data_IF_028482618706
#
_entry.id   IF_028482618706
#
_cell.length_a   1.000
_cell.length_b   1.000
_cell.length_c   1.000
_cell.angle_alpha   90.00
_cell.angle_beta   90.00
_cell.angle_gamma   90.00
#
_symmetry.space_group_name_H-M   'P 1'
#
loop_
_entity.id
_entity.type
_entity.pdbx_description
1 polymer ?
#
# COMPACT_ATOMS: atom_id res chain seq x y z
N UNK A 1 20.79 -9.00 -8.39
CA UNK A 1 19.37 -7.93 -8.80
C UNK A 1 19.31 -7.15 -7.69
N UNK A 2 18.91 -5.92 -7.29
CA UNK A 2 18.69 -5.02 -6.12
C UNK A 2 17.35 -6.04 -6.21
N UNK A 3 16.55 -6.11 -4.55
CA UNK A 3 15.41 -6.53 -4.87
C UNK A 3 14.35 -5.26 -5.17
N UNK A 4 13.64 -4.80 -5.78
CA UNK A 4 12.14 -3.75 -5.74
C UNK A 4 11.66 -4.17 -4.69
N UNK A 5 11.56 -4.84 -4.18
CA UNK A 5 10.39 -5.22 -3.09
C UNK A 5 11.31 -4.53 -1.77
N UNK A 6 9.97 -3.79 -1.32
CA UNK A 6 10.13 -3.19 -0.29
C UNK A 6 8.95 -2.20 0.05
N UNK A 7 8.45 -1.57 1.57
CA UNK A 7 7.84 -0.75 1.93
C UNK A 7 7.61 0.58 1.07
N UNK A 8 8.30 1.07 0.80
CA UNK A 8 8.67 2.13 -0.14
C UNK A 8 8.51 1.75 -1.60
N UNK A 9 8.06 2.31 -2.40
CA UNK A 9 7.98 2.65 -3.88
C UNK A 9 8.66 4.22 -4.10
N UNK A 10 9.68 4.04 -4.31
CA UNK A 10 10.28 5.64 -5.04
C UNK A 10 9.51 5.65 -6.38
N UNK A 11 10.09 7.11 -6.63
CA UNK A 11 9.36 7.56 -7.93
C UNK A 11 10.19 8.34 -8.73
N UNK A 12 10.42 8.54 -9.37
CA UNK A 12 11.58 9.80 -10.61
C UNK A 12 11.51 10.97 -9.96
N UNK A 13 10.39 11.78 -9.23
CA UNK A 13 10.12 12.58 -9.01
C UNK A 13 10.64 12.76 -7.34
N UNK A 14 11.45 11.90 -6.75
CA UNK A 14 12.17 12.48 -5.60
C UNK A 14 10.86 11.89 -4.26
N UNK A 15 9.80 11.39 -4.90
CA UNK A 15 8.78 11.09 -3.83
C UNK A 15 8.95 9.55 -3.32
N UNK A 16 8.66 9.25 -2.31
CA UNK A 16 7.66 8.03 -2.38
C UNK A 16 7.01 7.72 -1.43
N UNK A 17 5.92 6.74 -2.24
CA UNK A 17 4.83 5.92 -1.65
C UNK A 17 5.24 4.41 -0.59
N UNK A 18 4.50 4.51 0.64
CA UNK A 18 4.22 3.39 1.38
C UNK A 18 2.52 3.35 1.78
N UNK A 19 2.39 2.25 1.76
CA UNK A 19 0.48 1.92 1.96
C UNK A 19 0.80 1.22 3.82
N UNK A 20 -0.09 2.02 4.34
CA UNK A 20 -0.20 0.74 5.81
C UNK A 20 -1.39 -0.18 6.07
N UNK A 21 -2.18 -0.51 7.14
CA UNK A 21 -2.99 -0.83 7.03
C UNK A 21 -3.70 -0.12 8.51
N UNK A 22 -4.47 -0.38 9.05
CA UNK A 22 -4.97 0.17 10.24
C UNK A 22 -4.52 0.02 11.14
N UNK A 23 -3.16 -1.47 11.48
CA UNK A 23 -2.55 -1.82 12.63
C UNK A 23 -1.35 -0.98 12.38
N UNK A 24 -1.03 -0.02 11.30
CA UNK A 24 0.26 0.63 10.93
C UNK A 24 1.47 0.12 10.35
N UNK A 25 0.81 -1.89 9.97
CA UNK A 25 1.67 -2.38 8.81
C UNK A 25 1.71 -2.20 7.53
N UNK A 26 3.13 -1.55 7.50
CA UNK A 26 3.70 -1.31 5.75
C UNK A 26 3.49 -2.87 4.90
N UNK A 27 2.73 -2.50 3.99
CA UNK A 27 2.36 -3.24 2.67
C UNK A 27 3.69 -3.05 1.44
N UNK A 28 4.25 -4.44 1.36
CA UNK A 28 5.62 -4.46 0.66
C UNK A 28 5.04 -4.58 -1.29
N UNK A 29 6.01 -3.28 -1.74
CA UNK A 29 5.39 -3.31 -3.10
C UNK A 29 6.02 -4.63 -3.87
N UNK A 30 5.41 -5.21 -4.97
CA UNK A 30 5.62 -5.82 -6.10
C UNK A 30 5.78 -7.38 -5.44
N UNK A 31 5.58 -7.27 -4.08
CA UNK A 31 5.19 -9.18 -3.81
C UNK A 31 3.61 -9.12 -3.38
N UNK A 32 3.69 -10.53 -3.66
CA UNK A 32 2.41 -11.08 -3.55
C UNK A 32 2.67 -11.54 -1.83
N UNK A 33 1.32 -11.12 -1.14
CA UNK A 33 1.24 -10.67 0.15
C UNK A 33 -0.05 -10.91 0.45
N UNK A 34 -0.08 -11.73 1.88
CA UNK A 34 -1.94 -11.44 2.34
C UNK A 34 -1.69 -10.17 3.14
N UNK A 35 -2.86 -9.23 2.77
CA UNK A 35 -3.19 -8.16 3.14
C UNK A 35 -3.90 -8.49 4.39
N UNK A 36 -4.45 -9.71 4.68
CA UNK A 36 -4.75 -10.04 5.81
C UNK A 36 -6.63 -9.85 5.46
N UNK A 37 -7.31 -10.92 6.81
CA UNK A 37 -8.70 -10.95 6.59
C UNK A 37 -9.64 -9.73 6.60
N UNK A 38 -10.79 -10.17 6.64
CA UNK A 38 -12.17 -9.75 6.71
C UNK A 38 -12.89 -10.67 7.11
N UNK A 39 -13.14 -10.53 8.63
CA UNK A 39 -13.80 -11.57 9.31
C UNK A 39 -15.15 -10.91 9.68
N UNK A 40 -16.64 -11.34 8.97
CA UNK A 40 -17.48 -11.29 9.72
C UNK A 40 -18.24 -12.54 10.64
N UNK A 41 -18.89 -11.96 12.05
CA UNK A 41 -18.79 -12.59 13.24
C UNK A 41 -20.81 -13.15 13.08
N UNK A 42 -21.23 -12.26 13.23
CA UNK A 42 -22.93 -12.31 12.89
C UNK A 42 -23.32 -11.16 11.69
N UNK A 43 -24.94 -10.86 11.64
CA UNK A 43 -25.45 -10.28 11.15
C UNK A 43 -24.84 -8.93 10.29
N UNK A 44 -24.66 -8.97 9.08
CA UNK A 44 -24.19 -7.77 8.48
C UNK A 44 -25.23 -6.91 8.13
N UNK A 45 -25.79 -5.99 7.68
CA UNK A 45 -26.57 -4.85 7.65
C UNK A 45 -26.03 -3.84 6.75
N UNK A 46 -24.80 -3.86 5.94
CA UNK A 46 -23.96 -2.96 5.50
C UNK A 46 -22.86 -3.24 5.02
N UNK A 47 -22.13 -2.09 4.56
CA UNK A 47 -20.53 -2.58 4.03
C UNK A 47 -19.65 -2.86 5.54
N UNK A 48 -19.03 -4.35 4.42
CA UNK A 48 -17.77 -4.55 5.21
C UNK A 48 -16.22 -3.84 4.45
N UNK A 49 -15.95 -3.53 5.32
CA UNK A 49 -14.58 -2.53 4.97
C UNK A 49 -13.30 -2.64 5.45
N UNK A 50 -12.20 -2.98 4.67
CA UNK A 50 -10.59 -2.99 4.96
C UNK A 50 -9.77 -1.78 4.17
N UNK A 51 -9.50 -0.76 5.75
CA UNK A 51 -8.99 0.57 5.10
C UNK A 51 -7.58 0.29 5.45
N UNK A 52 -6.83 1.17 4.05
CA UNK A 52 -5.42 1.48 4.13
C UNK A 52 -5.09 2.41 3.56
N UNK A 53 -4.03 2.85 4.34
CA UNK A 53 -3.25 4.59 4.50
C UNK A 53 -2.19 4.50 3.39
N UNK A 54 -2.59 5.74 2.09
CA UNK A 54 -1.33 5.26 1.47
C UNK A 54 -0.67 7.14 2.12
N UNK A 55 0.59 7.00 2.35
CA UNK A 55 1.71 7.91 2.77
C UNK A 55 2.65 8.35 1.56
N UNK A 56 2.48 9.72 1.43
CA UNK A 56 3.79 9.92 0.13
C UNK A 56 4.63 10.82 1.26
N UNK A 57 5.90 10.82 0.93
CA UNK A 57 7.33 11.20 2.14
C UNK A 57 7.83 11.43 0.59
N UNK A 58 9.86 12.37 0.77
CA UNK A 58 10.44 12.59 -0.24
C UNK A 58 11.19 11.77 0.41
N UNK A 59 12.23 10.83 -0.81
CA UNK A 59 12.87 10.15 -0.71
C UNK A 59 14.43 10.59 0.23
N UNK A 60 15.09 10.12 1.21
CA UNK A 60 16.10 10.40 1.77
C UNK A 60 17.00 10.84 0.95
N UNK A 61 17.44 12.40 1.17
CA UNK A 61 18.61 12.48 0.28
C UNK A 61 18.10 12.74 -1.58
N UNK A 62 17.10 13.01 -1.60
CA UNK A 62 16.77 13.45 -2.91
C UNK A 62 15.70 14.68 -3.04
N UNK A 63 15.69 15.59 -4.17
CA UNK A 63 15.29 16.52 -4.64
C UNK A 63 13.58 16.47 -4.88
N UNK A 64 12.70 16.95 -4.39
CA UNK A 64 11.44 16.53 -4.86
C UNK A 64 11.62 17.64 -6.17
N UNK A 65 10.78 16.72 -7.17
CA UNK A 65 10.22 17.46 -8.73
C UNK A 65 9.07 17.44 -8.87
N UNK A 66 8.61 18.64 -9.47
CA UNK A 66 6.87 18.70 -9.46
C UNK A 66 6.48 17.86 -10.76
N UNK A 67 5.33 17.65 -10.67
CA UNK A 67 4.62 16.92 -11.13
C UNK A 67 4.00 15.60 -11.13
N UNK A 68 3.19 15.45 -12.29
CA UNK A 68 1.80 14.19 -11.87
C UNK A 68 3.20 12.56 -11.99
N UNK A 69 2.81 12.00 -10.79
CA UNK A 69 2.65 10.53 -10.88
C UNK A 69 2.02 9.68 -10.17
N UNK A 70 1.94 8.09 -10.59
CA UNK A 70 0.76 7.69 -10.34
C UNK A 70 1.54 6.33 -9.50
N UNK A 71 0.58 5.21 -8.66
CA UNK A 71 1.24 4.00 -8.57
C UNK A 71 0.24 3.01 -8.19
N UNK A 72 -0.06 1.93 -8.49
CA UNK A 72 -1.13 0.87 -8.96
C UNK A 72 -0.82 -0.45 -8.04
N UNK A 73 -1.50 -0.88 -6.83
CA UNK A 73 -1.47 -2.33 -6.26
C UNK A 73 -3.02 -3.10 -6.97
N UNK A 74 -2.70 -3.80 -7.01
CA UNK A 74 -3.96 -4.88 -7.71
C UNK A 74 -4.04 -5.62 -6.38
N UNK A 75 -5.03 -6.10 -6.04
CA UNK A 75 -5.83 -6.26 -5.03
C UNK A 75 -6.73 -7.55 -5.72
N UNK A 76 -6.54 -8.35 -4.91
CA UNK A 76 -7.29 -9.94 -5.00
C UNK A 76 -8.12 -10.33 -4.01
N UNK A 77 -9.56 -10.06 -4.21
CA UNK A 77 -10.62 -10.73 -3.04
C UNK A 77 -10.42 -12.34 -2.88
N UNK A 78 -10.47 -12.80 -2.01
CA UNK A 78 -10.93 -14.38 -1.74
C UNK A 78 -12.18 -14.83 -0.94
N UNK A 79 -13.18 -15.43 -1.29
CA UNK A 79 -13.80 -15.90 -0.30
C UNK A 79 -13.80 -17.51 -0.47
N UNK A 80 -13.98 -17.74 1.24
CA UNK A 80 -14.09 -18.93 1.33
C UNK A 80 -15.59 -19.57 1.14
#
# INVERSE_FOLDING_TARGET
LVSLDGPNKGQPNGLRLSIKDDKGKEITFDKQEVLGDITITGTVTGNVSKVYTAVITPTPGGSVKTGKFSAAIPVTVTYN
#
